data_IF_232814187712
#
_entry.id   IF_232814187712
#
_cell.length_a   1.000
_cell.length_b   1.000
_cell.length_c   1.000
_cell.angle_alpha   90.00
_cell.angle_beta   90.00
_cell.angle_gamma   90.00
#
_symmetry.space_group_name_H-M   'P 1'
#
loop_
_entity.id
_entity.type
_entity.pdbx_description
1 polymer ?
#
# COMPACT_ATOMS: atom_id res chain seq x y z
N UNK A 1 -49.47 14.09 -1.99
CA UNK A 1 -47.93 14.13 -1.25
C UNK A 1 -47.95 12.96 -0.62
N UNK A 2 -48.68 12.16 0.35
CA UNK A 2 -48.25 11.24 1.27
C UNK A 2 -47.84 9.83 0.42
N UNK A 3 -48.28 9.37 -0.48
CA UNK A 3 -47.19 8.10 -1.46
C UNK A 3 -45.93 8.49 -1.74
N UNK A 4 -45.69 9.91 -2.02
CA UNK A 4 -43.91 9.88 -2.44
C UNK A 4 -43.31 9.87 -1.16
N UNK A 5 -43.81 10.54 -0.36
CA UNK A 5 -43.00 10.70 0.85
C UNK A 5 -42.92 9.42 1.39
N UNK A 6 -44.06 8.49 1.39
CA UNK A 6 -44.22 7.36 2.27
C UNK A 6 -43.03 6.06 1.38
N UNK A 7 -42.72 6.29 -0.25
CA UNK A 7 -41.91 5.53 -1.12
C UNK A 7 -40.45 5.84 -0.43
N UNK A 8 -40.63 7.61 0.02
CA UNK A 8 -39.10 8.05 -0.25
C UNK A 8 -38.38 7.78 1.35
N UNK A 9 -39.85 7.78 2.28
CA UNK A 9 -39.08 7.17 3.78
C UNK A 9 -38.64 5.14 3.56
N UNK A 10 -39.00 4.69 2.71
CA UNK A 10 -38.87 3.19 2.89
C UNK A 10 -37.42 3.00 1.96
N UNK A 11 -37.95 4.09 1.30
CA UNK A 11 -36.19 4.14 0.55
C UNK A 11 -35.33 3.94 1.27
N UNK A 12 -35.11 5.15 1.98
CA UNK A 12 -34.30 5.50 3.36
C UNK A 12 -34.29 4.67 4.40
N UNK A 13 -35.21 3.72 4.64
CA UNK A 13 -34.81 2.69 5.76
C UNK A 13 -34.19 1.61 5.19
N UNK A 14 -34.60 1.53 3.86
CA UNK A 14 -33.37 0.20 3.21
C UNK A 14 -32.08 0.58 3.13
N UNK A 15 -32.08 1.90 2.46
CA UNK A 15 -30.82 2.34 2.27
C UNK A 15 -29.75 2.65 3.82
N UNK A 16 -30.69 2.99 5.38
CA UNK A 16 -29.68 2.77 6.52
C UNK A 16 -29.54 1.26 6.79
N UNK A 17 -30.90 0.53 6.32
CA UNK A 17 -30.78 -0.58 7.05
C UNK A 17 -29.36 -1.62 5.97
N UNK A 18 -29.75 -1.28 4.93
CA UNK A 18 -28.17 -1.79 3.79
C UNK A 18 -27.09 -1.28 4.77
N UNK A 19 -26.61 0.28 4.95
CA UNK A 19 -25.46 0.52 5.66
C UNK A 19 -25.23 -0.17 6.72
N UNK A 20 -26.17 -0.27 7.73
CA UNK A 20 -25.76 -0.81 9.16
C UNK A 20 -26.20 -2.95 9.03
N UNK A 21 -26.50 -3.38 8.43
CA UNK A 21 -26.65 -4.52 8.02
C UNK A 21 -25.80 -5.50 7.74
N UNK A 22 -25.36 -5.01 5.93
CA UNK A 22 -25.08 -5.25 5.07
C UNK A 22 -22.96 -6.07 5.13
N UNK A 23 -22.64 -4.65 6.20
CA UNK A 23 -21.14 -5.03 6.69
C UNK A 23 -20.90 -6.13 7.79
N UNK A 24 -22.24 -6.27 8.44
CA UNK A 24 -21.48 -7.20 9.39
C UNK A 24 -22.23 -8.71 9.24
N UNK A 25 -23.12 -9.00 7.66
CA UNK A 25 -23.45 -10.43 7.84
C UNK A 25 -22.72 -11.16 6.49
N UNK A 26 -21.75 -12.64 6.45
CA UNK A 26 -21.22 -13.17 5.39
C UNK A 26 -22.45 -13.06 4.71
N UNK A 27 -23.32 -13.50 5.24
CA UNK A 27 -24.63 -14.49 4.00
C UNK A 27 -25.46 -13.87 3.52
N UNK A 28 -25.06 -13.56 1.87
CA UNK A 28 -26.09 -13.19 0.90
C UNK A 28 -27.49 -13.67 1.38
N UNK A 29 -27.80 -14.41 1.56
CA UNK A 29 -29.42 -15.30 1.32
C UNK A 29 -29.81 -14.45 2.75
N UNK A 30 -29.25 -14.42 4.08
CA UNK A 30 -29.43 -14.13 5.05
C UNK A 30 -29.97 -12.22 4.90
N UNK A 31 -28.64 -11.65 4.18
CA UNK A 31 -29.28 -10.68 4.59
C UNK A 31 -30.81 -10.23 3.13
N UNK A 32 -30.81 -11.31 2.39
CA UNK A 32 -31.92 -10.56 1.44
C UNK A 32 -33.07 -11.33 1.90
N UNK A 33 -33.08 -12.16 3.30
CA UNK A 33 -34.30 -12.92 3.96
C UNK A 33 -34.67 -11.34 4.91
N UNK A 34 -33.51 -10.61 5.92
CA UNK A 34 -33.71 -9.66 6.77
C UNK A 34 -34.17 -8.47 5.86
N UNK A 35 -33.79 -8.52 4.42
CA UNK A 35 -34.29 -7.00 4.03
C UNK A 35 -35.76 -7.04 3.85
N UNK A 36 -36.42 -8.33 3.28
CA UNK A 36 -38.08 -8.79 2.86
C UNK A 36 -38.81 -8.74 4.51
N UNK A 37 -38.21 -9.04 5.43
CA UNK A 37 -38.96 -8.94 6.84
C UNK A 37 -39.25 -7.87 7.71
N UNK A 38 -37.78 -7.19 7.10
CA UNK A 38 -37.99 -5.39 7.47
C UNK A 38 -38.75 -5.11 6.65
N UNK A 39 -39.21 -4.89 5.18
CA UNK A 39 -39.81 -4.33 5.02
C UNK A 39 -41.38 -4.76 4.95
N UNK A 40 -41.31 -5.88 5.27
CA UNK A 40 -42.78 -6.43 5.51
C UNK A 40 -43.33 -5.15 6.73
N UNK A 41 -42.19 -5.81 8.05
CA UNK A 41 -42.65 -4.58 8.90
C UNK A 41 -42.92 -3.64 9.10
N UNK A 42 -42.05 -2.82 8.48
CA UNK A 42 -42.30 -1.53 8.12
C UNK A 42 -43.46 -1.10 7.69
N UNK A 43 -43.52 -1.63 6.47
CA UNK A 43 -45.40 -1.63 5.41
C UNK A 43 -46.43 -1.46 6.40
N UNK A 44 -46.07 -3.18 6.95
CA UNK A 44 -47.27 -3.52 7.93
C UNK A 44 -47.41 -2.19 9.59
N UNK A 45 -46.40 -1.51 9.59
CA UNK A 45 -46.52 -0.73 10.76
C UNK A 45 -47.32 0.48 10.20
N UNK A 46 -46.31 1.04 9.39
CA UNK A 46 -47.36 1.90 8.30
C UNK A 46 -48.69 2.26 8.15
N UNK A 47 -49.05 0.82 7.45
CA UNK A 47 -50.42 0.52 7.28
C UNK A 47 -51.52 0.52 8.59
N UNK A 48 -50.98 -0.06 9.82
CA UNK A 48 -51.40 -0.20 10.97
C UNK A 48 -51.25 0.77 11.68
N UNK A 49 -50.28 1.96 11.74
CA UNK A 49 -50.44 2.86 12.86
C UNK A 49 -50.35 4.33 12.38
N UNK A 50 -50.78 4.52 11.07
CA UNK A 50 -50.63 5.77 10.34
C UNK A 50 -49.43 6.30 10.44
N UNK A 51 -49.30 7.64 9.71
CA UNK A 51 -48.14 8.31 9.44
C UNK A 51 -47.18 8.93 10.05
N UNK A 52 -47.79 9.15 11.23
CA UNK A 52 -47.46 9.55 12.27
C UNK A 52 -45.69 8.88 13.17
N UNK A 53 -46.34 7.25 13.12
CA UNK A 53 -45.07 6.57 13.77
C UNK A 53 -43.71 5.93 13.09
N UNK A 54 -44.18 6.42 11.53
CA UNK A 54 -43.02 6.39 10.62
C UNK A 54 -42.24 7.39 10.73
N UNK A 55 -43.07 8.93 10.91
CA UNK A 55 -42.05 9.84 11.28
C UNK A 55 -40.97 9.83 12.70
N UNK A 56 -41.36 8.93 13.30
CA UNK A 56 -41.27 8.71 14.08
C UNK A 56 -39.50 7.56 13.94
N UNK A 57 -40.13 6.79 13.04
CA UNK A 57 -39.28 5.80 12.91
C UNK A 57 -37.88 6.36 12.26
N UNK A 58 -38.23 7.19 11.36
CA UNK A 58 -37.54 8.32 10.18
C UNK A 58 -36.33 8.61 11.02
N UNK A 59 -36.75 9.56 12.30
CA UNK A 59 -35.95 10.28 13.08
C UNK A 59 -35.44 9.60 13.84
N UNK A 60 -35.46 8.00 14.83
CA UNK A 60 -34.74 7.23 14.97
C UNK A 60 -33.85 6.60 14.39
N UNK A 61 -33.94 6.53 13.12
CA UNK A 61 -32.65 5.96 11.91
C UNK A 61 -31.70 7.43 11.41
N UNK A 62 -32.78 8.24 11.74
CA UNK A 62 -31.48 9.43 11.14
C UNK A 62 -30.69 9.71 12.04
N UNK A 63 -31.21 9.47 13.69
CA UNK A 63 -30.11 9.68 15.02
C UNK A 63 -29.57 8.55 14.71
N UNK A 64 -29.84 7.28 14.84
CA UNK A 64 -28.42 6.31 14.76
C UNK A 64 -27.48 6.49 13.46
N UNK A 65 -28.00 6.76 12.55
CA UNK A 65 -27.05 7.15 11.53
C UNK A 65 -26.06 8.34 11.88
N UNK A 66 -26.63 9.79 12.70
CA UNK A 66 -25.38 10.44 13.11
C UNK A 66 -24.59 10.13 14.15
N UNK A 67 -25.23 9.43 14.89
CA UNK A 67 -24.75 8.68 15.83
C UNK A 67 -23.74 7.78 15.95
N UNK A 68 -23.70 7.07 14.97
CA UNK A 68 -22.71 6.11 13.79
C UNK A 68 -21.72 6.87 13.08
N UNK A 69 -21.83 8.07 12.54
CA UNK A 69 -21.54 8.49 12.00
C UNK A 69 -20.42 9.71 13.07
N UNK A 70 -21.36 10.04 14.19
CA UNK A 70 -20.27 10.64 15.47
C UNK A 70 -19.30 9.71 16.04
N UNK A 71 -19.44 9.08 16.31
CA UNK A 71 -18.68 7.57 16.63
C UNK A 71 -17.62 6.94 15.65
N UNK A 72 -17.82 7.11 14.47
CA UNK A 72 -16.64 6.52 13.85
C UNK A 72 -16.02 7.95 13.11
N UNK A 73 -16.72 9.14 13.26
CA UNK A 73 -15.75 10.61 13.35
C UNK A 73 -14.66 10.40 14.20
N UNK A 74 -15.20 10.13 15.73
CA UNK A 74 -14.55 10.17 16.69
C UNK A 74 -13.36 8.70 17.17
N UNK A 75 -13.60 7.76 16.39
CA UNK A 75 -13.07 6.54 16.14
C UNK A 75 -11.78 7.09 15.24
N UNK A 76 -11.52 7.61 14.08
CA UNK A 76 -11.49 7.88 12.96
C UNK A 76 -9.87 9.12 13.82
N UNK A 77 -10.91 9.89 14.46
CA UNK A 77 -9.32 11.21 15.23
C UNK A 77 -8.51 10.35 15.98
N UNK A 78 -9.12 8.85 16.60
CA UNK A 78 -8.15 8.78 17.47
C UNK A 78 -7.52 7.68 16.82
N UNK A 79 -7.50 7.19 15.39
CA UNK A 79 -6.41 6.71 15.04
C UNK A 79 -5.69 7.56 14.49
N UNK A 80 -6.32 8.78 14.03
CA UNK A 80 -5.66 9.85 13.30
C UNK A 80 -3.98 9.73 14.81
N UNK A 81 -4.84 10.40 15.69
CA UNK A 81 -3.54 10.73 16.20
C UNK A 81 -2.34 9.48 16.91
N UNK A 82 -3.01 8.36 16.39
CA UNK A 82 -2.03 6.96 16.66
C UNK A 82 -1.20 7.33 15.70
N UNK A 83 -1.20 7.97 14.51
CA UNK A 83 -0.49 7.59 13.58
C UNK A 83 0.46 8.97 13.29
N UNK A 84 0.22 10.01 14.32
CA UNK A 84 0.97 11.53 14.39
C UNK A 84 2.76 11.14 14.15
N UNK A 85 3.64 11.85 14.69
CA UNK A 85 4.67 11.65 14.66
C UNK A 85 4.70 12.80 16.12
N UNK A 86 5.24 12.20 17.16
CA UNK A 86 5.78 13.09 18.48
C UNK A 86 6.56 13.89 18.31
N UNK A 87 6.32 15.36 19.02
CA UNK A 87 6.61 17.03 18.79
C UNK A 87 8.44 16.57 18.86
N UNK A 88 8.42 15.98 19.68
CA UNK A 88 10.07 15.69 19.82
C UNK A 88 10.72 14.68 18.40
N UNK A 89 10.20 13.93 18.03
CA UNK A 89 10.61 13.52 16.50
C UNK A 89 10.38 14.60 15.12
N UNK A 90 9.61 15.57 15.65
CA UNK A 90 9.30 16.68 14.55
C UNK A 90 10.46 17.49 14.77
N UNK A 91 11.00 18.03 15.89
CA UNK A 91 11.98 18.79 16.76
C UNK A 91 13.33 18.40 15.72
N UNK A 92 13.70 17.01 15.96
CA UNK A 92 14.87 16.28 15.42
C UNK A 92 14.84 16.61 13.99
N UNK A 93 13.78 16.19 13.42
CA UNK A 93 13.60 16.87 11.80
C UNK A 93 13.69 17.58 11.56
N UNK A 94 13.23 18.68 11.81
CA UNK A 94 13.53 20.23 11.94
C UNK A 94 14.77 20.30 11.74
N UNK A 95 15.93 20.03 12.69
CA UNK A 95 17.18 20.59 12.80
C UNK A 95 18.09 19.77 11.66
N UNK A 96 17.50 18.87 10.79
CA UNK A 96 18.42 17.88 10.02
C UNK A 96 18.64 18.83 8.83
N UNK A 97 20.12 18.96 8.75
CA UNK A 97 20.73 19.56 7.89
C UNK A 97 22.01 19.11 7.06
N UNK A 98 21.76 19.23 5.62
CA UNK A 98 22.67 17.81 5.01
C UNK A 98 23.67 18.80 4.50
N UNK A 99 24.73 17.95 4.42
CA UNK A 99 26.37 17.46 4.39
C UNK A 99 26.83 17.94 2.44
N UNK A 100 25.50 17.12 2.16
CA UNK A 100 25.92 16.84 0.82
C UNK A 100 24.33 16.48 0.23
N UNK A 101 24.24 16.75 -1.67
CA UNK A 101 23.17 16.86 -2.04
C UNK A 101 22.90 16.37 -3.57
N UNK A 102 23.42 14.50 -3.13
CA UNK A 102 23.27 13.92 -4.85
C UNK A 102 21.93 14.07 -4.96
N UNK A 103 21.39 13.89 -6.48
CA UNK A 103 20.25 13.36 -6.58
C UNK A 103 19.68 12.12 -5.93
N UNK A 104 18.26 12.13 -5.39
CA UNK A 104 18.35 10.62 -4.80
C UNK A 104 16.99 10.19 -5.79
N UNK A 105 17.05 8.69 -6.10
CA UNK A 105 15.80 7.86 -7.01
C UNK A 105 15.85 6.81 -5.84
N UNK A 106 14.39 7.15 -5.39
CA UNK A 106 13.88 6.12 -4.59
C UNK A 106 12.68 5.58 -5.64
N UNK A 107 13.42 3.73 -5.81
CA UNK A 107 12.60 3.35 -6.81
C UNK A 107 12.34 2.13 -6.23
N UNK A 108 10.44 2.07 -5.50
CA UNK A 108 10.04 1.57 -5.52
C UNK A 108 9.40 0.11 -6.31
N UNK A 109 9.61 -1.09 -5.93
CA UNK A 109 9.58 -2.38 -6.64
C UNK A 109 8.54 -3.09 -6.55
N UNK A 110 7.44 -2.71 -7.24
CA UNK A 110 6.23 -3.48 -6.49
C UNK A 110 6.25 -5.13 -6.26
N UNK A 111 5.67 -5.42 -5.47
CA UNK A 111 5.69 -7.05 -5.50
C UNK A 111 6.78 -7.73 -5.42
N UNK A 112 8.05 -7.19 -5.33
CA UNK A 112 9.36 -8.06 -5.68
C UNK A 112 9.70 -8.14 -4.58
N UNK A 113 10.54 -9.79 -4.61
CA UNK A 113 10.46 -10.55 -3.65
C UNK A 113 12.57 -9.99 -3.35
N UNK A 114 12.85 -10.39 -2.20
CA UNK A 114 14.12 -10.49 -2.02
C UNK A 114 14.63 -11.69 -2.49
N UNK A 115 15.88 -12.11 -3.12
CA UNK A 115 16.60 -13.43 -3.90
C UNK A 115 16.59 -14.20 -2.55
N UNK A 116 16.61 -14.15 -1.03
CA UNK A 116 16.19 -15.19 -0.53
C UNK A 116 14.66 -15.94 -0.85
N UNK A 117 13.50 -14.73 -0.45
CA UNK A 117 12.35 -15.10 -1.09
C UNK A 117 12.23 -16.03 -2.48
N UNK A 118 13.02 -15.46 -3.46
CA UNK A 118 13.00 -16.40 -5.00
C UNK A 118 13.34 -17.38 -4.59
N UNK A 119 15.10 -17.46 -4.06
CA UNK A 119 15.27 -19.18 -3.84
C UNK A 119 14.36 -20.13 -2.67
N UNK A 120 13.99 -19.11 -1.82
CA UNK A 120 13.39 -20.22 -0.93
C UNK A 120 11.83 -20.56 -1.66
N UNK A 121 11.21 -20.02 -2.45
CA UNK A 121 9.67 -20.02 -2.99
C UNK A 121 9.46 -20.53 -4.00
N UNK A 122 10.53 -19.90 -5.30
CA UNK A 122 10.47 -20.30 -6.31
C UNK A 122 11.96 -20.89 -7.20
N UNK A 123 12.61 -21.18 -6.24
CA UNK A 123 13.88 -22.15 -6.50
C UNK A 123 14.04 -21.59 -7.54
N UNK A 124 14.36 -20.07 -7.35
CA UNK A 124 14.89 -18.99 -8.77
C UNK A 124 16.22 -18.42 -8.48
N UNK A 125 17.43 -18.49 -8.89
CA UNK A 125 18.56 -18.19 -8.79
C UNK A 125 18.90 -16.21 -9.35
N UNK A 126 18.58 -15.61 -8.26
CA UNK A 126 18.87 -13.59 -8.46
C UNK A 126 20.26 -13.68 -8.59
N UNK A 127 21.09 -14.59 -8.57
CA UNK A 127 22.40 -14.33 -8.09
C UNK A 127 22.93 -12.77 -8.92
N UNK A 128 22.56 -13.32 -10.79
CA UNK A 128 22.72 -12.45 -11.88
C UNK A 128 22.79 -10.98 -11.89
N UNK A 129 21.54 -10.99 -10.99
CA UNK A 129 20.67 -9.44 -10.67
C UNK A 129 21.39 -8.43 -9.82
N UNK A 130 21.89 -9.06 -8.53
CA UNK A 130 21.77 -8.87 -7.22
C UNK A 130 24.16 -8.51 -7.99
N UNK A 131 24.58 -9.56 -8.18
CA UNK A 131 25.85 -8.96 -8.43
C UNK A 131 26.00 -8.15 -9.94
N UNK A 132 24.97 -7.51 -10.79
CA UNK A 132 25.28 -6.66 -11.57
C UNK A 132 25.19 -5.18 -10.59
N UNK A 133 24.15 -5.22 -9.69
CA UNK A 133 24.16 -4.13 -8.68
C UNK A 133 25.41 -3.86 -8.10
N UNK A 134 25.68 -5.27 -7.24
CA UNK A 134 26.84 -4.99 -6.77
C UNK A 134 28.11 -4.45 -7.06
N UNK A 135 28.34 -4.68 -8.37
CA UNK A 135 29.11 -4.46 -9.11
C UNK A 135 29.45 -2.75 -9.84
N UNK A 136 27.92 -1.94 -9.23
CA UNK A 136 27.71 -0.50 -9.46
C UNK A 136 27.87 0.40 -8.17
N UNK A 137 28.36 -0.57 -7.04
CA UNK A 137 28.67 -0.12 -5.89
C UNK A 137 27.63 -0.19 -5.16
N UNK A 138 26.69 -1.10 -5.20
CA UNK A 138 25.13 -1.28 -4.33
C UNK A 138 25.52 -1.74 -2.95
N UNK A 139 24.89 -1.54 -1.89
CA UNK A 139 24.69 -2.49 -1.07
C UNK A 139 23.47 -3.11 -1.17
N UNK A 140 23.12 -4.87 -1.30
CA UNK A 140 22.16 -5.29 -1.55
C UNK A 140 22.18 -6.17 -0.25
N UNK A 141 20.97 -6.15 0.51
CA UNK A 141 20.48 -6.67 1.69
C UNK A 141 19.78 -8.22 1.36
N UNK A 142 20.44 -8.76 2.25
CA UNK A 142 19.49 -10.89 2.03
C UNK A 142 18.25 -10.59 2.79
N UNK A 143 18.94 -9.77 4.10
CA UNK A 143 17.69 -10.34 5.28
C UNK A 143 16.31 -9.30 5.60
N UNK A 144 15.96 -8.70 4.12
CA UNK A 144 15.07 -7.31 4.00
C UNK A 144 13.51 -8.17 3.95
N UNK A 145 12.52 -7.63 5.24
CA UNK A 145 11.54 -7.26 5.18
C UNK A 145 10.13 -6.69 5.17
N UNK A 146 9.38 -6.48 4.40
CA UNK A 146 8.71 -5.39 4.55
C UNK A 146 8.03 -4.75 5.46
N UNK A 147 7.94 -3.56 6.13
CA UNK A 147 7.54 -3.72 7.80
C UNK A 147 5.53 -3.89 7.73
N UNK A 148 4.80 -4.11 6.43
CA UNK A 148 3.80 -3.94 6.16
C UNK A 148 3.59 -4.69 5.16
N UNK A 149 2.36 -5.79 4.89
CA UNK A 149 2.34 -6.23 3.69
C UNK A 149 1.29 -5.70 2.73
N UNK A 150 0.77 -4.85 2.52
CA UNK A 150 0.25 -3.81 1.54
C UNK A 150 1.43 -2.68 1.07
N UNK A 151 1.09 -2.22 0.18
CA UNK A 151 2.03 -1.12 -0.88
C UNK A 151 1.39 0.12 0.42
N UNK A 152 0.50 0.91 0.38
CA UNK A 152 0.26 1.95 0.59
C UNK A 152 0.22 1.75 2.14
N UNK A 153 0.27 0.33 3.14
CA UNK A 153 0.59 0.25 4.67
C UNK A 153 2.47 0.55 4.83
N UNK A 154 3.00 -0.30 3.84
CA UNK A 154 4.22 -0.11 3.59
C UNK A 154 5.16 0.81 3.15
N UNK A 155 4.61 1.51 2.35
CA UNK A 155 5.15 3.08 1.89
C UNK A 155 4.50 4.51 3.34
N UNK A 156 3.25 4.00 3.55
CA UNK A 156 3.14 4.75 4.93
C UNK A 156 3.72 4.44 5.92
N UNK A 157 4.20 3.88 6.61
CA UNK A 157 5.94 3.51 7.42
C UNK A 157 6.52 4.20 6.76
N UNK A 158 7.29 3.42 5.68
CA UNK A 158 8.00 4.74 5.37
C UNK A 158 8.52 5.97 5.26
N UNK A 159 7.70 6.76 5.01
CA UNK A 159 7.25 7.93 4.66
C UNK A 159 7.33 8.60 6.11
N UNK A 160 6.28 7.56 7.05
CA UNK A 160 6.64 8.37 8.39
C UNK A 160 7.66 8.42 9.32
N UNK A 161 8.84 7.37 8.44
CA UNK A 161 9.53 6.59 9.23
C UNK A 161 9.22 6.51 10.89
N UNK A 162 8.25 5.63 10.86
CA UNK A 162 7.43 5.32 12.48
C UNK A 162 6.75 4.07 12.35
N UNK A 163 6.02 2.95 13.11
CA UNK A 163 4.94 1.95 12.80
C UNK A 163 3.90 3.46 12.95
N UNK A 164 2.69 2.42 12.39
CA UNK A 164 1.52 2.61 12.22
C UNK A 164 0.12 1.69 13.07
N UNK A 165 0.72 0.42 12.85
CA UNK A 165 0.30 -0.62 13.77
C UNK A 165 -1.07 -1.13 12.95
N UNK A 166 -1.20 -1.23 11.75
CA UNK A 166 -2.24 -1.23 11.26
C UNK A 166 -3.63 -0.16 11.17
N UNK A 167 -3.32 0.51 12.12
CA UNK A 167 -4.27 1.61 12.67
C UNK A 167 -5.23 2.37 11.54
N UNK A 168 -5.99 3.15 11.83
CA UNK A 168 -6.92 3.39 10.75
C UNK A 168 -6.90 2.49 8.62
N UNK A 169 -6.66 1.57 9.26
CA UNK A 169 -6.70 0.31 7.79
C UNK A 169 -7.95 0.48 7.73
N UNK A 170 -8.68 0.61 5.85
CA UNK A 170 -9.78 0.55 5.93
C UNK A 170 -9.67 -0.48 4.98
N UNK A 171 -11.04 -1.44 5.11
CA UNK A 171 -10.69 -2.77 4.14
C UNK A 171 -9.49 -3.51 3.91
N UNK A 172 -9.49 -4.13 3.19
CA UNK A 172 -8.06 -5.28 2.77
C UNK A 172 -7.17 -4.63 2.20
N UNK A 173 -6.25 -3.44 2.30
CA UNK A 173 -5.58 -2.80 1.46
C UNK A 173 -5.34 -1.66 1.56
N UNK A 174 -6.40 -0.49 2.20
CA UNK A 174 -6.17 0.83 2.14
C UNK A 174 -5.97 1.53 3.46
N UNK A 175 -6.00 2.43 4.06
CA UNK A 175 -5.55 3.11 4.88
C UNK A 175 -5.67 4.33 4.87
N UNK A 176 -6.58 4.74 5.35
CA UNK A 176 -7.98 6.35 5.63
C UNK A 176 -6.84 7.59 5.28
N UNK A 177 -5.60 7.48 6.07
CA UNK A 177 -4.43 9.08 5.89
C UNK A 177 -3.56 8.43 4.93
N UNK A 178 -3.18 7.29 4.24
CA UNK A 178 -1.86 6.97 3.58
C UNK A 178 -1.64 7.75 2.47
N UNK A 179 -2.79 8.33 1.65
CA UNK A 179 -2.54 8.98 0.54
C UNK A 179 -2.44 10.06 0.80
N UNK A 180 -2.88 10.98 2.11
CA UNK A 180 -2.69 12.49 2.23
C UNK A 180 -0.77 12.22 2.84
N UNK A 181 -0.65 11.68 3.76
CA UNK A 181 0.44 11.81 4.05
C UNK A 181 1.70 11.27 3.22
N UNK A 182 1.47 10.67 2.33
CA UNK A 182 2.47 10.02 0.77
C UNK A 182 2.57 11.67 0.25
N UNK A 183 1.54 11.92 -0.12
CA UNK A 183 1.75 13.34 -0.59
C UNK A 183 1.69 14.43 0.04
N UNK A 184 1.98 14.73 1.23
CA UNK A 184 2.63 15.82 2.13
C UNK A 184 1.58 16.50 2.18
N UNK A 185 0.15 15.88 2.43
CA UNK A 185 -0.74 16.99 2.57
C UNK A 185 -1.26 16.70 4.38
N UNK A 186 -0.97 15.37 4.77
CA UNK A 186 -0.59 15.78 6.00
C UNK A 186 0.66 15.65 6.08
N UNK A 187 1.71 16.25 7.42
CA UNK A 187 2.79 16.13 8.12
C UNK A 187 3.60 14.51 7.01
N UNK A 188 4.79 14.44 6.61
CA UNK A 188 5.54 13.54 6.21
C UNK A 188 6.85 13.93 6.36
N UNK A 189 7.49 13.43 7.21
CA UNK A 189 9.26 13.48 7.59
C UNK A 189 9.83 13.24 6.80
N UNK A 190 9.81 12.42 5.75
CA UNK A 190 10.56 12.30 4.34
C UNK A 190 10.50 13.73 3.69
N UNK A 191 9.57 13.96 3.22
CA UNK A 191 9.40 15.21 2.19
C UNK A 191 9.79 16.10 2.97
N UNK A 192 9.79 16.67 4.06
CA UNK A 192 9.67 17.72 4.68
C UNK A 192 11.30 18.06 5.11
N UNK A 193 11.99 16.99 5.26
CA UNK A 193 13.30 16.98 5.66
C UNK A 193 14.51 17.17 3.95
N UNK A 194 13.67 16.65 3.08
CA UNK A 194 13.91 16.85 1.63
C UNK A 194 13.83 18.36 1.33
N UNK A 195 12.73 18.92 1.44
CA UNK A 195 12.28 20.47 0.93
C UNK A 195 12.87 21.36 1.83
N UNK A 196 13.29 20.90 3.33
CA UNK A 196 13.85 22.30 4.14
C UNK A 196 15.59 22.11 3.95
N UNK A 197 15.99 20.83 3.05
CA UNK A 197 17.43 21.03 2.52
C UNK A 197 17.30 21.46 1.21
N UNK A 198 16.39 21.91 0.87
CA UNK A 198 16.53 22.47 -0.83
C UNK A 198 16.64 21.61 -2.19
N UNK A 199 16.08 20.67 -1.78
CA UNK A 199 15.28 19.70 -2.80
C UNK A 199 14.17 19.68 -3.53
N UNK A 200 14.00 19.78 -4.75
CA UNK A 200 12.92 19.38 -5.53
C UNK A 200 12.29 17.95 -5.54
N UNK A 201 10.99 17.81 -5.71
CA UNK A 201 10.58 16.82 -5.22
C UNK A 201 9.86 16.28 -6.59
N UNK A 202 9.79 14.94 -7.34
CA UNK A 202 9.05 14.59 -8.07
C UNK A 202 8.90 13.36 -8.08
N UNK A 203 7.21 12.69 -8.32
CA UNK A 203 6.83 11.77 -8.23
C UNK A 203 6.25 11.30 -10.01
N UNK A 204 7.34 10.62 -10.47
CA UNK A 204 7.13 9.94 -11.63
C UNK A 204 6.67 8.85 -11.69
N UNK A 205 5.78 8.93 -11.52
CA UNK A 205 4.34 7.60 -11.24
C UNK A 205 3.31 7.62 -12.01
N UNK A 206 3.59 6.27 -12.60
CA UNK A 206 2.64 6.38 -13.64
C UNK A 206 0.98 6.15 -13.50
N UNK A 207 1.06 5.90 -13.08
CA UNK A 207 -0.42 5.80 -12.48
C UNK A 207 -0.59 6.19 -10.83
N UNK A 208 -2.13 7.00 -11.01
CA UNK A 208 -2.14 8.25 -10.11
C UNK A 208 -3.17 6.81 -8.46
N UNK A 209 -2.88 5.88 -8.48
CA UNK A 209 -3.04 4.71 -7.27
C UNK A 209 -2.54 5.37 -5.85
N UNK A 210 -1.43 5.80 -5.77
CA UNK A 210 -0.65 6.16 -4.63
C UNK A 210 -0.90 7.64 -4.07
N UNK A 211 -1.26 8.42 -5.25
CA UNK A 211 -1.35 9.80 -5.19
C UNK A 211 -2.78 10.00 -4.30
N UNK A 212 -2.67 11.22 -3.62
CA UNK A 212 -4.35 11.90 -3.11
C UNK A 212 -4.84 12.89 -4.41
N UNK A 213 -5.81 13.29 -4.00
CA UNK A 213 -7.20 14.16 -5.16
C UNK A 213 -6.28 15.41 -5.34
N UNK A 214 -5.74 15.88 -4.14
CA UNK A 214 -4.92 17.11 -4.20
C UNK A 214 -3.46 16.71 -4.26
N UNK A 215 -2.58 17.00 -4.77
CA UNK A 215 -1.29 17.29 -4.73
C UNK A 215 -1.24 18.57 -3.77
N UNK A 216 -0.01 17.89 -2.56
CA UNK A 216 0.36 19.59 -2.19
C UNK A 216 1.86 19.90 -2.58
N UNK A 217 1.80 21.06 -2.28
CA UNK A 217 3.09 21.87 -3.00
C UNK A 217 4.19 21.52 -2.49
N UNK A 218 4.40 20.85 -1.63
CA UNK A 218 5.66 19.84 -1.43
C UNK A 218 6.49 18.95 -2.67
N UNK A 219 5.46 18.49 -3.60
CA UNK A 219 5.50 18.03 -4.31
C UNK A 219 5.66 18.88 -5.71
N UNK A 220 7.19 19.19 -6.36
CA UNK A 220 6.78 19.98 -7.54
C UNK A 220 6.81 19.64 -8.86
N UNK A 221 6.82 18.20 -8.88
CA UNK A 221 6.40 17.38 -10.27
C UNK A 221 5.68 16.29 -9.89
N UNK A 222 5.16 16.05 -11.13
CA UNK A 222 4.19 14.53 -11.10
C UNK A 222 3.72 14.82 -12.38
N UNK A 223 3.79 13.06 -13.36
CA UNK A 223 3.00 12.81 -14.15
C UNK A 223 1.67 12.44 -14.41
N UNK A 224 1.22 12.48 -12.73
CA UNK A 224 -0.23 12.14 -12.49
C UNK A 224 -0.80 13.52 -12.21
N UNK A 225 -1.93 14.13 -12.52
CA UNK A 225 -2.92 15.03 -11.84
C UNK A 225 -4.11 14.69 -11.27
N UNK A 226 -4.12 14.06 -9.98
CA UNK A 226 -5.43 14.05 -9.73
C UNK A 226 -5.36 12.40 -9.35
N UNK A 227 -6.24 11.68 -8.06
CA UNK A 227 -7.19 10.99 -8.01
C UNK A 227 -8.05 11.02 -7.19
N UNK A 228 -8.94 10.53 -8.18
CA UNK A 228 -10.78 10.60 -7.56
C UNK A 228 -10.85 9.55 -6.49
N UNK A 229 -10.00 8.42 -6.28
CA UNK A 229 -10.44 7.69 -5.76
C UNK A 229 -10.64 7.99 -3.76
N UNK A 230 -9.95 9.74 -4.03
CA UNK A 230 -9.65 10.51 -2.64
C UNK A 230 -10.67 11.16 -2.59
N UNK A 231 -11.63 11.55 -3.27
CA UNK A 231 -13.04 12.30 -3.25
C UNK A 231 -13.38 11.46 -2.24
N UNK A 232 -14.69 12.18 -1.57
CA UNK A 232 -15.54 11.54 -0.30
C UNK A 232 -16.77 10.13 -1.19
N UNK A 233 -16.53 9.18 -1.24
CA UNK A 233 -17.69 8.51 -1.66
C UNK A 233 -18.29 8.03 -0.32
N UNK A 234 -19.03 9.23 -0.34
CA UNK A 234 -20.15 9.12 0.81
C UNK A 234 -21.39 9.50 -0.47
N UNK A 235 -21.60 8.30 -0.96
CA UNK A 235 -23.04 7.79 -1.64
C UNK A 235 -22.92 6.68 -2.71
N UNK A 236 -23.66 5.36 -2.15
CA UNK A 236 -24.06 5.18 -3.98
C UNK A 236 -23.07 3.62 -3.52
N UNK A 237 -22.48 3.15 -2.64
CA UNK A 237 -22.17 1.71 -3.08
C UNK A 237 -23.25 0.53 -3.44
N UNK A 238 -23.25 0.46 -4.37
CA UNK A 238 -23.86 -0.71 -5.47
C UNK A 238 -25.38 -0.62 -5.72
N UNK A 239 -25.67 -0.55 -7.43
CA UNK A 239 -26.78 -0.17 -8.04
C UNK A 239 -26.73 0.95 -9.03
N UNK A 240 -26.44 0.71 -10.33
CA UNK A 240 -26.68 1.47 -11.84
C UNK A 240 -25.63 2.73 -12.01
N UNK A 241 -25.88 3.58 -10.60
CA UNK A 241 -25.42 5.38 -10.63
C UNK A 241 -23.68 4.40 -9.91
N UNK A 242 -23.16 3.85 -9.94
CA UNK A 242 -21.80 3.22 -9.86
C UNK A 242 -21.10 3.42 -11.57
N UNK A 243 -21.81 2.24 -12.07
CA UNK A 243 -21.69 2.25 -13.50
C UNK A 243 -22.69 3.56 -14.42
N UNK A 244 -23.27 4.48 -13.84
CA UNK A 244 -23.40 5.63 -14.83
C UNK A 244 -22.41 6.90 -13.78
N UNK A 245 -22.18 7.09 -13.45
CA UNK A 245 -20.50 7.76 -12.21
C UNK A 245 -18.74 7.55 -12.68
N UNK A 246 -19.34 5.86 -13.20
CA UNK A 246 -18.30 5.48 -13.35
C UNK A 246 -18.05 5.53 -15.29
N UNK A 247 -19.11 5.87 -16.29
CA UNK A 247 -19.31 6.04 -17.10
C UNK A 247 -18.99 7.50 -17.30
N UNK A 248 -19.33 8.35 -16.33
CA UNK A 248 -19.06 10.26 -16.24
C UNK A 248 -18.02 10.32 -15.96
N UNK A 249 -17.10 9.12 -14.89
CA UNK A 249 -15.90 9.89 -13.63
C UNK A 249 -14.97 8.58 -14.00
N UNK A 250 -15.14 7.66 -14.67
CA UNK A 250 -13.82 7.24 -15.49
C UNK A 250 -12.79 8.03 -15.80
N UNK A 251 -12.53 8.80 -15.12
CA UNK A 251 -11.01 9.41 -14.80
C UNK A 251 -10.20 8.84 -13.91
N UNK A 252 -10.77 7.40 -13.49
CA UNK A 252 -9.25 6.91 -12.48
C UNK A 252 -8.16 7.27 -13.62
N UNK A 253 -7.23 7.89 -12.88
CA UNK A 253 -5.86 8.20 -13.49
C UNK A 253 -5.25 7.33 -13.42
N UNK A 254 -5.99 6.15 -14.55
CA UNK A 254 -5.06 4.80 -14.61
C UNK A 254 -4.30 5.77 -15.97
N UNK A 255 -3.26 5.73 -16.20
CA UNK A 255 -2.10 6.41 -17.05
C UNK A 255 -2.99 5.84 -18.57
N UNK A 256 -3.29 6.64 -19.72
CA UNK A 256 -3.37 5.86 -21.18
C UNK A 256 -2.08 5.40 -21.64
N UNK A 257 -1.08 5.77 -20.92
CA UNK A 257 0.34 5.43 -21.51
C UNK A 257 1.23 3.65 -21.25
N UNK A 258 1.31 3.13 -22.45
CA UNK A 258 2.03 1.86 -22.51
C UNK A 258 3.61 1.81 -21.55
N UNK A 259 3.61 1.11 -20.66
CA UNK A 259 4.83 0.61 -20.12
C UNK A 259 6.03 1.26 -20.67
N UNK A 260 6.40 0.97 -21.82
CA UNK A 260 7.89 1.78 -22.46
C UNK A 260 7.50 2.84 -23.07
N UNK A 261 6.65 3.08 -23.33
CA UNK A 261 6.41 4.92 -22.82
C UNK A 261 6.42 5.43 -21.34
N UNK A 262 5.53 4.67 -20.48
CA UNK A 262 6.37 5.00 -19.14
C UNK A 262 7.68 5.04 -18.69
N UNK A 263 8.18 4.33 -19.18
CA UNK A 263 9.88 4.41 -18.93
C UNK A 263 11.05 5.38 -19.67
N UNK A 264 10.44 5.53 -21.12
CA UNK A 264 10.65 7.14 -21.56
C UNK A 264 10.55 8.18 -21.21
N UNK A 265 9.56 8.33 -20.81
CA UNK A 265 9.34 9.68 -19.58
C UNK A 265 10.03 9.53 -18.54
N UNK A 266 10.00 8.45 -17.75
CA UNK A 266 10.87 8.77 -16.42
C UNK A 266 12.37 8.68 -16.93
N UNK A 267 12.91 7.97 -17.91
CA UNK A 267 14.24 8.70 -18.12
C UNK A 267 14.66 10.03 -19.07
N UNK A 268 13.72 10.47 -19.73
CA UNK A 268 13.78 11.80 -20.08
C UNK A 268 13.66 12.90 -19.09
N UNK A 269 12.85 12.62 -18.49
CA UNK A 269 12.96 13.62 -16.74
C UNK A 269 13.97 13.55 -16.05
N UNK A 270 14.47 11.97 -15.66
CA UNK A 270 15.65 11.41 -15.06
C UNK A 270 16.89 12.41 -15.51
N UNK A 271 16.45 12.92 -16.89
CA UNK A 271 17.85 13.54 -17.97
C UNK A 271 18.03 15.16 -17.50
N UNK A 272 16.60 15.25 -17.53
CA UNK A 272 16.25 17.40 -17.77
C UNK A 272 16.83 17.98 -15.94
N UNK A 273 16.54 16.29 -15.40
CA UNK A 273 16.62 17.01 -13.85
C UNK A 273 18.05 16.51 -13.17
N UNK A 274 19.01 15.63 -13.69
CA UNK A 274 20.30 15.70 -13.75
C UNK A 274 21.56 16.84 -14.30
N UNK A 275 20.49 17.79 -14.70
CA UNK A 275 21.19 18.60 -15.65
C UNK A 275 21.27 20.00 -14.79
N UNK A 276 20.01 20.18 -14.06
CA UNK A 276 19.28 21.07 -13.17
C UNK A 276 20.43 21.15 -11.81
N UNK A 277 20.14 22.98 -11.64
CA UNK A 277 20.90 23.16 -10.60
C UNK A 277 20.93 22.67 -9.06
N UNK A 278 19.60 22.33 -8.84
CA UNK A 278 18.93 22.07 -7.71
C UNK A 278 18.87 20.43 -7.58
N UNK A 279 18.80 19.74 -6.39
CA UNK A 279 18.82 18.24 -6.17
C UNK A 279 17.58 17.57 -6.24
N UNK A 280 17.47 16.76 -6.58
CA UNK A 280 15.92 16.06 -6.85
C UNK A 280 15.69 14.29 -6.03
N UNK A 281 14.43 14.44 -5.39
CA UNK A 281 14.02 13.17 -4.96
C UNK A 281 13.27 13.01 -5.96
N UNK A 282 13.40 11.83 -6.56
CA UNK A 282 12.33 10.76 -7.89
C UNK A 282 11.67 10.07 -7.31
N UNK A 283 10.68 9.97 -7.19
CA UNK A 283 10.02 8.77 -6.32
C UNK A 283 9.45 7.96 -7.96
N UNK A 284 9.72 6.92 -7.88
CA UNK A 284 9.59 5.67 -9.33
C UNK A 284 8.93 4.76 -8.89
N UNK A 285 7.87 3.88 -9.50
CA UNK A 285 7.02 3.00 -9.28
C UNK A 285 7.45 2.16 -9.94
N UNK A 286 8.28 1.03 -10.33
CA UNK A 286 8.20 0.17 -11.20
C UNK A 286 7.90 -1.57 -10.77
N UNK A 287 8.03 -2.26 -11.28
CA UNK A 287 8.18 -3.78 -10.44
C UNK A 287 7.43 -4.90 -11.14
N UNK A 288 7.54 -5.90 -10.41
CA UNK A 288 7.05 -7.09 -10.77
C UNK A 288 4.93 -7.27 -11.10
N UNK A 289 4.21 -6.21 -10.47
CA UNK A 289 3.11 -6.48 -9.63
C UNK A 289 3.36 -7.48 -8.95
N UNK A 290 2.02 -7.85 -8.27
CA UNK A 290 1.43 -8.72 -7.31
C UNK A 290 1.02 -9.89 -8.35
N UNK A 291 1.61 -11.05 -7.83
CA UNK A 291 1.26 -13.18 -8.66
C UNK A 291 0.27 -13.00 -7.75
N UNK A 292 -0.94 -13.39 -7.65
CA UNK A 292 -1.61 -13.47 -9.24
C UNK A 292 -2.05 -12.39 -9.51
N UNK A 293 -2.14 -12.09 -10.74
CA UNK A 293 -2.67 -10.68 -11.53
C UNK A 293 -3.55 -11.46 -12.83
N UNK A 294 -4.33 -10.66 -12.79
CA UNK A 294 -5.39 -10.65 -14.02
C UNK A 294 -5.55 -12.06 -14.36
N UNK A 295 -6.75 -12.81 -13.92
CA UNK A 295 -6.74 -14.40 -13.98
C UNK A 295 -7.28 -14.38 -15.78
N UNK A 296 -8.35 -13.26 -16.32
CA UNK A 296 -8.26 -13.33 -17.25
C UNK A 296 -7.88 -12.79 -18.84
N UNK A 297 -6.41 -13.20 -18.15
CA UNK A 297 -5.65 -13.36 -19.15
C UNK A 297 -4.71 -14.18 -18.95
N UNK A 298 -4.84 -15.03 -18.14
CA UNK A 298 -4.34 -15.93 -18.11
C UNK A 298 -4.67 -17.40 -18.49
N UNK A 299 -4.58 -17.73 -19.85
CA UNK A 299 -5.15 -18.61 -20.80
C UNK A 299 -5.33 -20.13 -19.97
N UNK A 300 -4.34 -20.25 -19.32
CA UNK A 300 -4.30 -21.54 -18.25
C UNK A 300 -5.44 -21.94 -17.47
N UNK A 301 -5.69 -20.38 -16.70
CA UNK A 301 -6.68 -20.58 -15.69
C UNK A 301 -8.05 -20.24 -16.73
N UNK A 302 -8.38 -19.61 -17.37
CA UNK A 302 -9.45 -19.53 -18.22
C UNK A 302 -10.40 -21.34 -18.49
N UNK A 303 -8.98 -21.89 -18.89
CA UNK A 303 -9.34 -23.61 -19.50
C UNK A 303 -9.89 -24.06 -18.27
N UNK A 304 -9.60 -23.24 -17.08
CA UNK A 304 -10.13 -24.34 -15.55
C UNK A 304 -11.40 -23.73 -15.32
N UNK A 305 -12.27 -23.16 -16.37
CA UNK A 305 -13.03 -22.67 -15.39
C UNK A 305 -13.53 -21.52 -14.77
N UNK A 306 -12.10 -20.89 -14.06
CA UNK A 306 -12.35 -19.97 -12.84
C UNK A 306 -12.77 -18.95 -13.14
N UNK A 307 -13.98 -18.23 -12.03
CA UNK A 307 -14.61 -17.26 -12.06
C UNK A 307 -13.29 -16.20 -11.55
N UNK A 308 -13.28 -14.40 -12.02
CA UNK A 308 -12.70 -13.97 -10.95
C UNK A 308 -12.60 -13.71 -9.73
N UNK A 309 -14.03 -13.75 -8.72
CA UNK A 309 -14.05 -13.43 -7.57
C UNK A 309 -13.80 -14.98 -6.52
N UNK A 310 -13.31 -16.14 -6.86
CA UNK A 310 -13.16 -17.15 -5.94
C UNK A 310 -11.53 -17.19 -5.34
N UNK A 311 -11.14 -16.55 -6.68
CA UNK A 311 -9.60 -16.98 -6.75
C UNK A 311 -9.06 -16.43 -5.99
N UNK A 312 -9.25 -15.07 -5.56
CA UNK A 312 -7.93 -14.13 -4.70
C UNK A 312 -8.27 -15.03 -3.40
N UNK A 313 -9.16 -15.61 -2.91
CA UNK A 313 -9.48 -16.36 -1.66
C UNK A 313 -8.37 -17.61 -1.62
N UNK A 314 -7.94 -18.71 -2.41
CA UNK A 314 -7.63 -20.09 -3.29
C UNK A 314 -6.73 -19.25 -4.09
N UNK A 315 -5.73 -18.56 -4.32
CA UNK A 315 -4.05 -18.48 -5.60
C UNK A 315 -3.67 -20.14 -5.01
N UNK A 316 -3.27 -20.38 -3.96
CA UNK A 316 -2.99 -21.32 -3.67
C UNK A 316 -3.22 -22.63 -4.21
N UNK A 317 -4.72 -22.73 -4.63
CA UNK A 317 -4.98 -23.74 -5.52
C UNK A 317 -4.29 -24.41 -6.71
N UNK A 318 -3.24 -22.74 -7.44
CA UNK A 318 -2.60 -23.08 -8.77
C UNK A 318 -1.18 -22.76 -8.43
N UNK A 319 -0.31 -23.05 -7.66
CA UNK A 319 0.84 -22.82 -7.03
C UNK A 319 1.82 -23.09 -7.92
N UNK A 320 1.53 -24.16 -8.82
CA UNK A 320 2.86 -24.32 -10.32
C UNK A 320 2.57 -23.52 -11.23
N UNK A 321 1.57 -23.08 -11.88
CA UNK A 321 1.26 -22.36 -12.66
C UNK A 321 1.81 -20.86 -12.32
N UNK A 322 1.42 -20.53 -10.76
CA UNK A 322 2.27 -19.22 -10.27
C UNK A 322 3.89 -18.91 -10.44
N UNK A 323 4.47 -20.19 -9.81
CA UNK A 323 6.11 -19.97 -10.18
C UNK A 323 6.28 -19.95 -11.16
N UNK A 324 5.70 -20.19 -12.16
CA UNK A 324 6.34 -20.27 -13.16
C UNK A 324 5.90 -18.78 -14.05
N UNK A 325 4.84 -18.24 -13.64
CA UNK A 325 4.12 -16.56 -14.04
C UNK A 325 4.67 -15.78 -13.29
N UNK A 326 5.08 -16.08 -12.02
CA UNK A 326 6.09 -15.02 -11.07
C UNK A 326 7.31 -14.99 -11.35
N UNK A 327 8.09 -16.41 -11.84
CA UNK A 327 9.28 -16.01 -12.38
C UNK A 327 9.78 -15.14 -13.75
N UNK A 328 9.10 -15.16 -14.28
CA UNK A 328 9.13 -14.52 -15.63
C UNK A 328 8.37 -12.60 -15.29
N UNK A 329 7.43 -12.71 -14.74
CA UNK A 329 7.37 -11.57 -14.01
C UNK A 329 8.41 -10.89 -13.69
N UNK A 330 9.25 -11.15 -12.90
CA UNK A 330 10.41 -10.68 -11.80
C UNK A 330 11.61 -10.87 -12.72
N UNK A 331 11.86 -11.10 -13.75
CA UNK A 331 12.87 -11.37 -14.67
C UNK A 331 12.60 -10.19 -15.11
N UNK A 332 11.57 -9.66 -15.93
CA UNK A 332 11.56 -8.89 -16.73
C UNK A 332 11.66 -7.52 -15.63
N UNK A 333 10.89 -7.41 -14.34
CA UNK A 333 11.19 -6.52 -13.32
C UNK A 333 12.43 -6.20 -13.30
N UNK A 334 12.87 -7.44 -13.09
CA UNK A 334 14.67 -7.08 -12.80
C UNK A 334 15.43 -6.88 -14.00
N UNK A 335 15.03 -6.66 -14.60
CA UNK A 335 15.98 -6.13 -16.12
C UNK A 335 15.18 -5.22 -16.57
N UNK A 336 14.14 -4.29 -16.07
CA UNK A 336 13.32 -2.88 -16.28
C UNK A 336 14.68 -1.96 -15.38
N UNK A 337 14.38 -2.93 -14.18
CA UNK A 337 15.11 -1.84 -12.87
C UNK A 337 16.81 -2.04 -13.19
N UNK A 338 17.20 -2.98 -13.85
CA UNK A 338 19.08 -3.11 -14.91
C UNK A 338 19.07 -1.53 -15.55
N UNK A 339 17.92 -1.67 -16.19
CA UNK A 339 18.37 -0.45 -17.45
C UNK A 339 18.08 0.55 -16.50
N UNK A 340 17.01 1.06 -16.14
CA UNK A 340 16.73 2.13 -15.50
C UNK A 340 17.98 2.38 -14.40
N UNK A 341 18.73 2.00 -13.66
CA UNK A 341 19.88 2.03 -12.99
C UNK A 341 21.10 2.35 -14.15
N UNK A 342 21.27 1.31 -15.05
CA UNK A 342 22.44 1.83 -16.29
C UNK A 342 22.17 2.96 -16.26
N UNK A 343 20.83 3.40 -17.02
CA UNK A 343 20.53 5.05 -17.47
C UNK A 343 20.78 6.12 -16.35
N UNK A 344 20.44 6.10 -15.19
CA UNK A 344 20.69 6.79 -14.49
C UNK A 344 21.97 6.82 -14.02
N UNK A 345 22.96 5.99 -13.40
CA UNK A 345 24.34 6.39 -13.29
C UNK A 345 24.92 6.80 -14.83
N UNK A 346 24.64 6.51 -16.10
CA UNK A 346 24.86 7.08 -16.98
C UNK A 346 24.64 9.05 -17.64
N UNK A 347 23.66 9.48 -16.67
CA UNK A 347 23.45 10.70 -16.83
C UNK A 347 23.79 11.54 -15.31
N UNK A 348 23.93 10.56 -13.88
CA UNK A 348 23.79 11.18 -12.74
C UNK A 348 24.92 9.70 -12.28
N UNK A 349 26.34 9.77 -12.07
CA UNK A 349 27.17 8.67 -11.68
C UNK A 349 27.35 9.24 -10.32
N UNK A 350 26.81 10.51 -9.24
CA UNK A 350 26.60 10.96 -8.02
C UNK A 350 25.43 10.36 -7.43
N UNK A 351 24.57 9.72 -8.11
CA UNK A 351 23.22 9.24 -8.23
C UNK A 351 23.41 8.59 -6.84
N UNK A 352 22.38 8.90 -5.58
CA UNK A 352 22.18 7.85 -4.93
C UNK A 352 20.51 7.12 -4.62
N UNK A 353 20.99 5.60 -5.05
CA UNK A 353 19.46 4.85 -5.48
C UNK A 353 18.83 3.61 -4.44
N UNK A 354 17.56 4.04 -4.21
CA UNK A 354 17.42 2.93 -3.11
C UNK A 354 16.05 2.16 -4.23
N UNK A 355 16.36 1.12 -4.52
CA UNK A 355 15.89 -0.23 -5.08
C UNK A 355 14.96 -0.69 -4.23
N UNK A 356 13.87 -0.77 -3.73
CA UNK A 356 13.05 -1.59 -2.39
C UNK A 356 11.24 -1.93 -3.03
N UNK A 357 11.42 -3.11 -2.48
CA UNK A 357 10.52 -3.61 -2.61
C UNK A 357 9.24 -3.32 -1.33
N UNK A 358 8.19 -3.24 -1.56
CA UNK A 358 7.03 -2.55 -0.89
C UNK A 358 6.38 -3.82 -0.05
N UNK A 359 6.41 -4.96 -0.66
CA UNK A 359 6.12 -6.35 0.27
C UNK A 359 6.59 -7.53 -1.21
N UNK A 360 6.16 -8.85 -0.52
CA UNK A 360 6.23 -9.83 -1.26
C UNK A 360 5.41 -10.17 -2.33
N UNK A 361 5.30 -11.13 -2.45
CA UNK A 361 4.34 -11.73 -4.23
C UNK A 361 3.40 -12.32 -3.66
N UNK A 362 2.42 -12.84 -2.17
CA UNK A 362 1.36 -13.35 -1.93
C UNK A 362 1.31 -14.60 -2.86
N UNK A 363 1.65 -15.34 -3.14
CA UNK A 363 1.95 -16.55 -3.51
C UNK A 363 0.65 -17.15 -3.18
N UNK A 364 1.05 -17.36 -1.64
CA UNK A 364 0.26 -18.34 -0.73
C UNK A 364 -1.13 -17.36 -0.35
N UNK A 365 -1.27 -16.32 -0.81
CA UNK A 365 -2.66 -15.43 -0.68
C UNK A 365 -3.84 -16.30 -0.16
N UNK A 366 -4.50 -15.60 0.69
CA UNK A 366 -5.85 -16.47 1.27
C UNK A 366 -5.43 -17.29 2.40
N UNK A 367 -4.04 -17.86 2.71
CA UNK A 367 -3.54 -18.64 3.80
C UNK A 367 -3.36 -17.50 4.92
N UNK A 368 -3.86 -18.22 6.70
CA UNK A 368 -3.51 -17.32 7.46
C UNK A 368 -2.84 -18.36 8.63
N UNK A 369 -2.68 -17.71 9.68
CA UNK A 369 -1.67 -18.56 11.00
C UNK A 369 -2.35 -19.79 11.10
N UNK A 370 -3.61 -19.53 11.34
CA UNK A 370 -4.44 -21.11 11.71
C UNK A 370 -5.33 -21.67 10.87
N UNK A 371 -4.85 -21.05 9.29
CA UNK A 371 -5.40 -22.51 8.22
C UNK A 371 -4.09 -22.22 7.10
N UNK A 372 -3.23 -22.98 7.04
CA UNK A 372 -1.95 -23.14 6.39
C UNK A 372 -2.23 -23.94 5.34
N UNK A 373 -2.99 -24.95 5.46
CA UNK A 373 -3.18 -26.40 4.44
C UNK A 373 -3.48 -25.74 2.88
N UNK A 374 -2.83 -26.73 2.27
CA UNK A 374 -3.24 -26.36 0.67
C UNK A 374 -3.32 -27.43 0.26
N UNK A 375 -3.94 -28.60 0.93
CA UNK A 375 -4.20 -29.60 0.49
C UNK A 375 -4.35 -31.30 1.42
N UNK A 376 -4.80 -32.01 1.49
CA UNK A 376 -5.29 -33.40 2.99
C UNK A 376 -3.82 -33.39 4.13
N UNK A 377 -2.59 -33.46 3.22
CA UNK A 377 -1.27 -33.85 3.75
C UNK A 377 -0.29 -32.55 3.92
N UNK A 378 -0.43 -31.63 3.24
CA UNK A 378 0.65 -30.39 2.69
C UNK A 378 0.11 -29.41 3.33
N UNK A 379 1.31 -28.38 4.50
CA UNK A 379 0.72 -27.49 5.13
C UNK A 379 2.16 -26.68 4.71
N UNK A 380 1.78 -25.55 4.49
CA UNK A 380 2.71 -24.49 4.10
C UNK A 380 3.55 -24.16 5.69
N UNK A 381 4.79 -24.24 5.95
CA UNK A 381 5.26 -23.95 7.02
C UNK A 381 5.17 -21.99 7.43
N UNK A 382 4.83 -21.12 8.78
CA UNK A 382 4.48 -20.02 8.85
C UNK A 382 5.76 -19.23 8.76
N UNK A 383 7.12 -19.75 8.84
CA UNK A 383 8.37 -18.76 8.26
C UNK A 383 8.07 -18.80 6.88
N UNK A 384 7.91 -19.73 5.99
CA UNK A 384 7.52 -19.48 4.58
C UNK A 384 6.25 -18.55 4.12
N UNK A 385 5.66 -18.62 4.84
CA UNK A 385 4.28 -17.55 4.59
C UNK A 385 4.50 -16.16 5.06
N UNK A 386 5.18 -15.88 6.17
CA UNK A 386 6.24 -14.94 6.54
C UNK A 386 7.25 -14.05 5.51
N UNK A 387 7.73 -15.18 4.99
CA UNK A 387 8.40 -15.06 3.49
C UNK A 387 7.99 -14.34 2.29
N UNK A 388 6.77 -14.90 1.77
CA UNK A 388 5.87 -14.83 1.00
C UNK A 388 5.32 -13.05 0.93
N UNK A 389 4.48 -13.17 2.14
CA UNK A 389 3.92 -11.43 2.32
C UNK A 389 4.88 -10.73 2.34
N UNK A 390 6.28 -10.76 3.24
CA UNK A 390 6.93 -9.75 3.24
C UNK A 390 8.26 -9.54 3.38
N UNK A 391 8.69 -10.63 2.68
CA UNK A 391 10.20 -10.48 2.43
C UNK A 391 10.30 -9.89 1.06
N UNK A 392 11.13 -8.83 0.99
CA UNK A 392 11.09 -7.59 0.15
C UNK A 392 12.31 -7.76 -1.02
N UNK A 393 13.14 -7.37 -1.61
CA UNK A 393 14.11 -6.95 -2.07
C UNK A 393 14.69 -5.35 -1.37
N UNK A 394 15.44 -5.54 -1.11
CA UNK A 394 16.32 -3.75 -0.78
C UNK A 394 17.89 -3.78 -1.42
N UNK A 395 18.50 -3.13 -2.39
CA UNK A 395 19.50 -2.64 -2.45
C UNK A 395 19.86 -1.19 -2.61
N UNK A 396 20.90 -0.24 -1.78
CA UNK A 396 21.30 0.72 -1.69
C UNK A 396 22.48 1.36 -2.59
N UNK A 397 22.54 2.03 -3.55
CA UNK A 397 23.55 2.53 -3.48
C UNK A 397 23.85 4.03 -2.82
N UNK A 398 24.22 4.30 -1.59
CA UNK A 398 24.35 5.10 -0.83
C UNK A 398 25.36 6.20 -1.44
N UNK A 399 25.18 7.26 -0.81
CA UNK A 399 26.57 8.21 -1.17
C UNK A 399 27.54 8.07 -1.03
N UNK A 400 28.57 8.88 -2.23
CA UNK A 400 29.90 8.71 -2.11
C UNK A 400 30.56 8.84 -0.95
N UNK A 401 31.37 8.54 -0.50
CA UNK A 401 31.94 8.61 0.58
C UNK A 401 30.91 7.95 1.95
N UNK A 402 29.84 7.89 1.90
CA UNK A 402 29.31 7.05 2.76
C UNK A 402 29.67 6.21 3.93
N UNK A 403 29.99 6.61 5.22
CA UNK A 403 30.49 5.22 6.68
C UNK A 403 30.42 4.11 6.41
N UNK A 404 31.10 3.47 6.55
CA UNK A 404 31.32 1.70 6.71
C UNK A 404 30.22 1.16 7.33
N UNK A 405 29.82 2.18 8.28
CA UNK A 405 28.43 1.07 8.97
C UNK A 405 27.20 0.76 8.25
N UNK A 406 27.49 1.59 7.35
CA UNK A 406 25.87 0.91 5.95
C UNK A 406 26.23 0.04 5.63
N UNK A 407 27.66 -0.38 5.30
CA UNK A 407 27.52 -1.61 4.69
C UNK A 407 27.48 -2.64 5.59
N UNK A 408 28.14 -2.72 6.76
CA UNK A 408 27.92 -3.26 8.77
C UNK A 408 26.18 -3.67 8.67
N UNK A 409 25.29 -2.57 8.46
CA UNK A 409 23.63 -3.23 8.54
C UNK A 409 23.58 -4.47 8.28
N UNK A 410 23.31 -5.24 9.98
CA UNK A 410 22.76 -6.52 9.34
C UNK A 410 21.40 -6.80 8.76
N UNK A 411 20.89 -5.76 9.39
CA UNK A 411 19.22 -5.07 9.29
C UNK A 411 19.24 -4.49 8.99
N UNK A 412 17.54 -3.93 7.90
CA UNK A 412 16.81 -2.72 7.81
C UNK A 412 15.94 -3.23 7.11
N UNK A 413 15.03 -2.20 7.60
CA UNK A 413 13.61 -2.30 6.99
C UNK A 413 12.98 -1.45 6.42
N UNK A 414 11.90 -1.03 6.26
CA UNK A 414 11.59 -0.22 5.22
C UNK A 414 11.27 1.47 5.98
N UNK A 415 10.64 1.06 7.08
CA UNK A 415 10.63 2.22 8.05
C UNK A 415 11.77 3.05 8.50
N UNK A 416 12.88 2.57 8.38
CA UNK A 416 14.50 2.94 8.58
C UNK A 416 15.47 3.15 7.64
N UNK A 417 14.81 3.17 6.26
CA UNK A 417 15.56 3.74 4.99
C UNK A 417 16.04 4.73 5.27
N UNK A 418 14.94 5.84 4.90
CA UNK A 418 15.33 7.30 4.74
C UNK A 418 15.80 8.08 5.90
N UNK A 419 16.19 7.29 7.25
CA UNK A 419 16.74 7.72 8.28
C UNK A 419 18.19 7.28 8.58
N UNK A 420 18.33 5.83 7.66
CA UNK A 420 19.92 6.03 7.69
C UNK A 420 19.94 6.76 6.91
N UNK A 421 19.32 7.22 5.26
CA UNK A 421 20.17 7.86 4.38
C UNK A 421 20.14 9.39 4.65
N UNK A 422 19.46 9.78 5.38
CA UNK A 422 19.53 11.38 6.16
C UNK A 422 20.66 11.53 7.28
N UNK A 423 20.68 10.35 7.74
CA UNK A 423 21.88 10.43 8.81
C UNK A 423 23.34 10.10 7.57
N UNK A 424 23.09 9.40 6.58
CA UNK A 424 24.50 9.71 5.85
C UNK A 424 25.33 10.83 5.34
N UNK A 425 23.44 11.68 4.60
CA UNK A 425 23.95 12.86 4.29
C UNK A 425 24.01 13.91 5.23
N UNK A 426 23.62 13.97 6.50
CA UNK A 426 23.94 15.09 7.66
C UNK A 426 25.29 14.76 8.34
N UNK A 427 25.18 13.65 8.72
CA UNK A 427 26.13 13.04 9.84
C UNK A 427 25.52 13.66 11.02
N UNK A 428 23.63 13.66 11.18
CA UNK A 428 23.44 13.99 12.56
C UNK A 428 22.52 12.73 13.21
N UNK A 429 23.37 12.43 14.15
CA UNK A 429 23.37 10.99 15.31
C UNK A 429 22.00 11.24 15.66
N UNK A 430 21.48 12.44 15.92
CA UNK A 430 20.01 12.53 17.09
C UNK A 430 18.99 11.69 15.84
N UNK A 431 19.25 11.54 14.48
CA UNK A 431 18.39 11.09 13.45
C UNK A 431 18.45 9.44 13.95
N UNK A 432 19.64 8.81 14.65
CA UNK A 432 19.90 7.28 14.79
C UNK A 432 18.76 6.92 16.33
N UNK A 433 18.71 8.14 16.80
CA UNK A 433 17.89 8.24 18.67
C UNK A 433 17.18 8.26 18.01
N UNK A 434 16.05 8.43 17.14
CA UNK A 434 14.41 8.19 16.65
C UNK A 434 14.06 7.07 15.50
N UNK A 435 15.33 5.87 15.83
CA UNK A 435 14.82 4.96 15.22
C UNK A 435 14.00 3.98 15.97
N UNK A 436 13.12 3.20 14.87
CA UNK A 436 11.94 2.30 15.81
C UNK A 436 12.79 1.10 14.95
N UNK A 437 12.31 -0.07 16.09
CA UNK A 437 12.70 -1.82 15.42
C UNK A 437 12.16 -2.11 14.44
N UNK A 438 13.34 -2.77 13.67
CA UNK A 438 12.90 -3.40 12.35
C UNK A 438 11.96 -5.04 12.56
N UNK A 439 10.89 -4.44 12.90
CA UNK A 439 9.50 -5.16 12.83
C UNK A 439 9.01 -5.22 12.41
N UNK A 440 7.94 -6.25 11.42
CA UNK A 440 7.38 -6.59 11.21
C UNK A 440 5.91 -6.96 11.52
N UNK A 441 4.70 -6.26 10.91
CA UNK A 441 3.40 -6.72 11.69
C UNK A 441 2.34 -7.12 10.61
N UNK A 442 1.54 -7.81 10.54
CA UNK A 442 0.32 -8.59 9.80
C UNK A 442 -0.83 -8.22 10.48
N UNK A 443 -2.22 -7.70 10.02
CA UNK A 443 -3.09 -7.72 10.86
C UNK A 443 -3.83 -9.04 10.05
N UNK A 444 -4.47 -10.12 10.85
CA UNK A 444 -5.40 -11.06 10.71
C UNK A 444 -6.36 -10.74 11.02
N UNK A 445 -7.67 -12.00 10.88
CA UNK A 445 -8.86 -11.79 11.02
C UNK A 445 -8.92 -11.26 12.44
N UNK A 446 -10.18 -10.28 12.34
CA UNK A 446 -10.90 -10.16 13.34
C UNK A 446 -10.08 -8.14 14.21
N UNK A 447 -9.35 -8.14 12.77
CA UNK A 447 -8.05 -6.34 13.45
C UNK A 447 -7.50 -6.84 14.39
N UNK A 448 -7.25 -8.12 15.01
CA UNK A 448 -5.97 -8.45 15.64
C UNK A 448 -4.46 -8.04 14.40
N UNK A 449 -3.38 -7.88 15.16
CA UNK A 449 -2.57 -7.22 15.07
C UNK A 449 -1.28 -8.67 15.43
N UNK A 450 -0.62 -8.83 14.64
CA UNK A 450 0.56 -9.73 15.11
C UNK A 450 2.06 -9.22 14.57
N UNK A 451 2.52 -9.48 15.55
CA UNK A 451 4.65 -9.32 15.33
C UNK A 451 4.40 -10.56 14.75
N UNK A 452 5.23 -10.39 13.32
CA UNK A 452 5.90 -12.29 12.11
C UNK A 452 7.34 -11.76 11.83
N UNK A 453 8.30 -10.53 11.84
CA UNK A 453 9.53 -10.91 11.98
C UNK A 453 10.23 -9.84 12.90
N UNK A 454 11.41 -9.89 13.60
CA UNK A 454 12.00 -8.99 14.39
C UNK A 454 13.58 -9.05 14.31
N UNK A 455 13.61 -8.12 14.15
CA UNK A 455 15.32 -7.81 13.79
C UNK A 455 15.61 -8.65 11.84
N UNK A 456 15.30 -8.68 10.92
CA UNK A 456 15.51 -9.55 9.82
C UNK A 456 15.08 -10.75 10.08
N UNK A 457 14.56 -11.53 11.07
CA UNK A 457 14.41 -13.02 11.29
C UNK A 457 13.01 -12.60 11.51
N UNK A 458 12.07 -14.22 10.58
CA UNK A 458 11.13 -14.67 10.57
C UNK A 458 10.58 -15.05 12.39
N UNK A 459 9.38 -14.73 12.71
CA UNK A 459 8.93 -15.34 13.94
C UNK A 459 8.64 -17.37 13.80
N UNK A 460 9.24 -18.04 14.71
CA UNK A 460 8.56 -19.28 14.55
C UNK A 460 7.47 -19.46 15.03
N UNK A 461 6.81 -18.11 15.67
CA UNK A 461 5.26 -18.16 15.75
C UNK A 461 4.49 -16.93 16.04
N UNK A 462 3.79 -16.24 15.47
CA UNK A 462 3.33 -14.87 15.64
C UNK A 462 2.81 -14.57 16.32
N UNK A 463 3.38 -13.15 16.97
CA UNK A 463 2.85 -12.93 18.50
C UNK A 463 2.18 -11.69 18.38
N UNK A 464 0.37 -12.01 19.00
CA UNK A 464 -0.44 -10.46 19.07
C UNK A 464 0.10 -9.62 19.53
N UNK A 465 -0.59 -8.60 19.04
CA UNK A 465 0.31 -7.17 19.72
C UNK A 465 -1.12 -6.53 20.50
#
# INVERSE_FOLDING_TARGET
MDFFIATLSVMIIFYLLRVNVVYSMPNVLFQVIMYFVVTALTLSLVYFVNFKLLNIVLLAMIGSAFFQLGTRAYTLGKEFDSVKISLAKIDTYNKVKFKAWPNVYFILLESFHSGRAMKLIYDYNNAAFESGLKSKDFVVYDNTYSNYNMTLTSLLGTYLMDHHYYKAVTGLADHAFARKIITGNDYNPVLTIFKKNGYAIQYLLKDGDLVHSKINDLIDYTFTENNCATTPVILFKKGLLCKAYFLITAGSTQSTFKNSEYIEKVKRKIKESSQEKNSHLNFIKIGALHSPNRVKQAPQLQKLGLIDKEYWAHAWKYLDYWIDEYKGIYKRASDEASDLVDYILKVDSDAVIILMGDHGAYRYRGLTPENRSIGPDKEIPLSTLTVDFFGAFLAIRWPKGARSFTQDLKVISNVNVFRYLFYNLSGDEDLLKTKVEDKTYYRGSGNQVFEVVRDGSPLTQWKPL
#
